data_IF_055620099801
#
_entry.id   IF_055620099801
#
_cell.length_a   1.000
_cell.length_b   1.000
_cell.length_c   1.000
_cell.angle_alpha   90.00
_cell.angle_beta   90.00
_cell.angle_gamma   90.00
#
_symmetry.space_group_name_H-M   'P 1'
#
loop_
_entity.id
_entity.type
_entity.pdbx_description
1 polymer ?
#
# COMPACT_ATOMS: atom_id res chain seq x y z
N UNK A 1 40.80 13.56 -59.62
CA UNK A 1 41.87 13.16 -58.79
C UNK A 1 41.43 12.96 -57.38
N UNK A 2 40.73 11.77 -57.12
CA UNK A 2 41.12 10.69 -55.91
C UNK A 2 41.22 11.19 -54.36
N UNK A 3 40.75 10.75 -53.24
CA UNK A 3 40.57 9.04 -53.03
C UNK A 3 39.82 9.00 -52.33
N UNK A 4 38.94 7.85 -52.27
CA UNK A 4 38.01 7.07 -51.19
C UNK A 4 39.29 6.55 -49.77
N UNK A 5 38.69 6.42 -48.88
CA UNK A 5 39.21 5.34 -47.81
C UNK A 5 37.99 4.87 -47.04
N UNK A 6 37.13 3.98 -47.21
CA UNK A 6 36.56 3.30 -46.58
C UNK A 6 36.61 2.89 -45.16
N UNK A 7 36.14 2.79 -44.34
CA UNK A 7 36.09 1.74 -43.25
C UNK A 7 34.95 0.69 -42.80
N UNK A 8 35.79 -0.41 -43.25
CA UNK A 8 34.87 -1.61 -42.67
C UNK A 8 34.69 -1.83 -41.00
N UNK A 9 33.90 -2.10 -40.79
CA UNK A 9 33.75 -2.37 -39.06
C UNK A 9 33.70 -3.94 -39.07
N UNK A 10 34.65 -4.10 -38.15
CA UNK A 10 35.20 -5.03 -37.96
C UNK A 10 34.58 -6.12 -37.15
N UNK A 11 34.06 -7.43 -38.08
CA UNK A 11 33.25 -8.47 -36.93
C UNK A 11 33.87 -9.30 -35.83
N UNK A 12 34.06 -9.17 -34.61
CA UNK A 12 34.70 -10.20 -33.91
C UNK A 12 33.86 -11.03 -33.32
N UNK A 13 33.69 -12.22 -33.49
CA UNK A 13 33.08 -13.03 -33.31
C UNK A 13 33.69 -13.68 -31.85
N UNK A 14 33.09 -13.56 -30.68
CA UNK A 14 33.41 -14.86 -29.39
C UNK A 14 32.51 -15.77 -29.82
N UNK A 15 33.06 -17.09 -30.55
CA UNK A 15 32.82 -18.39 -30.07
C UNK A 15 34.03 -18.65 -29.08
N UNK A 16 33.22 -19.63 -27.80
CA UNK A 16 33.87 -20.18 -27.65
C UNK A 16 33.83 -21.18 -26.11
N UNK A 17 32.73 -21.56 -25.73
CA UNK A 17 32.80 -21.86 -23.91
C UNK A 17 33.06 -23.22 -23.97
N UNK A 18 34.00 -23.83 -23.65
CA UNK A 18 34.45 -24.90 -23.80
C UNK A 18 34.28 -25.54 -22.44
N UNK A 19 33.07 -26.28 -22.06
CA UNK A 19 32.67 -27.00 -21.09
C UNK A 19 34.02 -28.27 -21.02
N UNK A 20 34.94 -28.48 -19.74
CA UNK A 20 35.65 -29.19 -19.47
C UNK A 20 35.14 -30.15 -18.82
N UNK A 21 35.51 -31.83 -18.93
CA UNK A 21 34.81 -33.41 -18.19
C UNK A 21 35.31 -32.88 -16.72
N UNK A 22 34.53 -32.91 -16.18
CA UNK A 22 35.13 -33.24 -14.61
C UNK A 22 35.53 -34.96 -14.87
N UNK A 23 36.82 -35.21 -14.35
CA UNK A 23 36.97 -36.69 -13.61
C UNK A 23 36.82 -37.01 -12.95
N UNK A 24 36.49 -37.99 -12.61
CA UNK A 24 36.32 -38.70 -11.36
C UNK A 24 37.18 -39.47 -11.20
N UNK A 25 37.74 -39.41 -10.10
CA UNK A 25 39.25 -39.83 -9.21
C UNK A 25 37.83 -40.49 -8.13
N UNK A 26 38.51 -41.88 -8.02
CA UNK A 26 37.80 -42.90 -7.03
C UNK A 26 37.94 -42.27 -5.43
N UNK A 27 37.27 -42.18 -4.33
CA UNK A 27 37.68 -42.14 -3.14
C UNK A 27 38.62 -43.28 -2.65
N UNK A 28 39.62 -43.38 -1.58
CA UNK A 28 40.36 -43.74 -0.96
C UNK A 28 38.98 -44.88 0.12
N UNK A 29 39.09 -45.95 0.08
CA UNK A 29 38.54 -47.12 0.50
C UNK A 29 39.49 -47.05 2.00
N UNK A 30 38.13 -46.75 2.87
CA UNK A 30 38.47 -46.83 4.90
C UNK A 30 38.42 -48.70 5.47
N UNK A 31 39.27 -48.42 5.94
CA UNK A 31 39.20 -49.96 6.79
C UNK A 31 38.01 -50.00 7.67
N UNK A 32 37.49 -51.63 7.80
CA UNK A 32 36.23 -51.69 8.34
C UNK A 32 36.55 -51.74 9.66
N UNK A 33 36.20 -50.66 10.68
CA UNK A 33 35.78 -50.65 12.32
C UNK A 33 34.97 -51.87 12.73
N UNK A 34 35.64 -52.38 13.72
CA UNK A 34 34.65 -53.52 14.65
C UNK A 34 33.82 -53.08 15.23
N UNK A 35 32.44 -53.99 15.20
CA UNK A 35 31.33 -53.36 16.09
C UNK A 35 31.15 -53.28 17.58
N UNK A 36 30.93 -51.58 17.61
CA UNK A 36 30.97 -52.37 19.49
C UNK A 36 29.46 -52.34 19.59
N UNK A 37 29.10 -53.23 20.43
CA UNK A 37 27.48 -53.37 20.82
C UNK A 37 27.15 -51.98 21.81
N UNK A 38 25.81 -51.50 21.11
CA UNK A 38 25.04 -49.98 21.64
C UNK A 38 24.66 -50.71 22.28
N UNK A 39 24.22 -50.65 23.96
CA UNK A 39 23.31 -51.07 25.00
C UNK A 39 22.06 -50.09 24.47
N UNK A 40 20.78 -50.19 24.41
CA UNK A 40 19.55 -49.17 23.92
C UNK A 40 19.41 -48.08 25.61
N UNK A 41 19.33 -47.28 25.43
CA UNK A 41 18.74 -46.02 26.36
C UNK A 41 17.40 -47.02 26.70
N UNK A 42 16.63 -46.69 27.80
CA UNK A 42 15.21 -47.21 28.50
C UNK A 42 14.73 -45.89 27.96
N UNK A 43 13.54 -45.99 27.92
CA UNK A 43 12.20 -45.04 27.45
C UNK A 43 12.36 -43.86 28.62
N UNK A 44 12.54 -42.56 28.00
CA UNK A 44 12.48 -41.71 28.54
C UNK A 44 11.17 -41.72 29.35
N UNK A 45 10.91 -40.97 30.56
CA UNK A 45 9.16 -40.95 30.98
C UNK A 45 9.02 -39.26 30.22
N UNK A 46 7.90 -39.68 29.57
CA UNK A 46 7.50 -38.42 29.16
C UNK A 46 6.76 -37.47 30.44
N UNK A 47 7.81 -36.44 30.74
CA UNK A 47 6.74 -35.65 31.99
C UNK A 47 5.78 -35.17 31.32
N UNK A 48 4.88 -35.03 32.50
CA UNK A 48 2.95 -34.18 32.04
C UNK A 48 3.73 -32.74 31.37
N UNK A 49 2.74 -32.13 30.54
CA UNK A 49 2.73 -30.77 29.51
C UNK A 49 2.71 -30.20 30.64
N UNK A 50 3.41 -28.77 31.04
CA UNK A 50 3.26 -27.91 31.88
C UNK A 50 1.43 -27.42 30.93
N UNK A 51 0.41 -27.13 32.24
CA UNK A 51 -0.16 -26.47 31.89
C UNK A 51 0.10 -24.86 31.81
N UNK A 52 -0.53 -25.19 30.44
CA UNK A 52 -0.29 -23.22 29.83
C UNK A 52 -1.69 -22.21 29.80
N UNK A 53 -1.90 -21.45 30.40
CA UNK A 53 -2.80 -20.86 30.66
C UNK A 53 -4.06 -21.51 30.00
N UNK A 54 -5.07 -21.52 30.36
CA UNK A 54 -6.70 -22.21 30.07
C UNK A 54 -6.44 -21.06 28.48
N UNK A 55 -6.57 -22.16 27.12
CA UNK A 55 -7.65 -21.20 26.19
C UNK A 55 -8.71 -21.04 26.45
N UNK A 56 -8.56 -19.74 26.95
CA UNK A 56 -10.22 -18.93 26.63
C UNK A 56 -10.04 -18.14 25.43
N UNK A 57 -10.78 -18.90 24.26
CA UNK A 57 -11.89 -18.40 23.46
C UNK A 57 -10.78 -17.60 22.87
N UNK A 58 -9.97 -17.54 22.14
CA UNK A 58 -9.90 -16.66 20.97
C UNK A 58 -10.87 -16.94 19.92
N UNK A 59 -12.12 -16.64 20.57
CA UNK A 59 -13.44 -16.43 19.50
C UNK A 59 -13.08 -15.43 18.52
N UNK A 60 -12.84 -15.86 17.32
CA UNK A 60 -13.20 -15.25 16.37
C UNK A 60 -13.52 -13.71 15.39
N UNK A 61 -12.17 -14.05 15.69
CA UNK A 61 -11.50 -13.03 14.34
C UNK A 61 -11.03 -13.50 13.30
N UNK A 62 -11.61 -14.60 13.11
CA UNK A 62 -12.20 -15.22 11.71
C UNK A 62 -12.84 -14.37 10.64
N UNK A 63 -11.39 -14.37 9.96
CA UNK A 63 -12.51 -13.05 8.32
C UNK A 63 -13.10 -14.81 7.92
N UNK A 64 -13.72 -15.14 8.08
CA UNK A 64 -15.05 -15.97 7.72
C UNK A 64 -15.96 -15.08 6.34
N UNK A 65 -14.70 -14.84 5.27
CA UNK A 65 -15.67 -14.41 4.26
C UNK A 65 -16.55 -15.38 3.91
N UNK A 66 -17.56 -15.39 4.50
CA UNK A 66 -18.94 -15.90 4.19
C UNK A 66 -19.11 -15.57 2.79
N UNK A 67 -19.24 -16.45 1.99
CA UNK A 67 -19.50 -16.36 0.74
C UNK A 67 -21.31 -16.28 0.99
N UNK A 68 -22.04 -15.55 1.74
CA UNK A 68 -23.90 -15.23 1.18
C UNK A 68 -23.80 -15.01 -0.32
N UNK A 69 -24.37 -16.43 -0.82
CA UNK A 69 -24.90 -16.43 -2.02
C UNK A 69 -25.92 -15.19 -2.30
N UNK A 70 -25.43 -14.43 -3.31
CA UNK A 70 -25.90 -13.80 -4.48
C UNK A 70 -27.76 -13.36 -4.25
N UNK A 71 -28.06 -14.74 -3.62
CA UNK A 71 -29.41 -14.46 -3.91
C UNK A 71 -30.97 -14.56 -3.02
N UNK A 72 -30.07 -13.56 -1.74
CA UNK A 72 -30.83 -13.05 -0.73
C UNK A 72 -30.50 -11.09 -0.63
N UNK A 73 -30.77 -10.66 -1.76
CA UNK A 73 -30.47 -9.24 -1.70
C UNK A 73 -31.66 -8.79 -1.81
N UNK A 74 -31.63 -7.38 -1.41
CA UNK A 74 -32.46 -6.66 -1.26
C UNK A 74 -32.81 -5.92 -2.73
N UNK A 75 -34.11 -5.30 -3.52
CA UNK A 75 -33.98 -5.04 -4.80
C UNK A 75 -33.54 -3.42 -4.62
N UNK A 76 -32.16 -3.34 -5.10
CA UNK A 76 -31.74 -2.12 -5.28
C UNK A 76 -30.05 -1.97 -5.56
N UNK A 77 -29.77 -1.25 -6.36
CA UNK A 77 -27.99 -0.80 -6.33
C UNK A 77 -27.29 -0.95 -5.03
N UNK A 78 -26.73 -2.06 -4.68
CA UNK A 78 -25.69 -2.11 -3.50
C UNK A 78 -24.37 -0.64 -3.77
N UNK A 79 -23.95 -0.08 -3.03
CA UNK A 79 -23.27 0.82 -2.21
C UNK A 79 -22.50 0.39 -1.58
N UNK A 80 -21.10 -0.23 -2.30
CA UNK A 80 -19.88 -0.56 -1.51
C UNK A 80 -19.04 0.35 -0.99
N UNK A 81 -18.84 0.79 0.71
CA UNK A 81 -18.23 2.03 0.54
C UNK A 81 -17.12 1.27 1.98
N UNK A 82 -17.04 -0.29 1.57
CA UNK A 82 -15.43 -0.57 2.39
C UNK A 82 -14.18 -0.12 2.12
N UNK A 83 -13.98 -0.01 0.42
CA UNK A 83 -12.70 0.85 0.59
C UNK A 83 -13.02 1.37 -0.76
N UNK A 84 -11.67 1.61 -1.19
CA UNK A 84 -11.98 2.59 -2.37
C UNK A 84 -11.03 1.02 -3.50
N UNK A 85 -10.71 -0.14 -2.79
CA UNK A 85 -9.90 -1.02 -3.58
C UNK A 85 -10.81 -1.60 -4.26
N UNK A 86 -12.67 -1.41 -4.11
CA UNK A 86 -13.65 -2.62 -4.79
C UNK A 86 -14.15 -1.89 -5.82
N UNK A 87 -13.58 -0.44 -6.26
CA UNK A 87 -13.55 0.08 -7.57
C UNK A 87 -13.45 -0.79 -9.02
N UNK A 88 -14.38 -0.88 -9.52
CA UNK A 88 -14.12 -1.37 -10.60
C UNK A 88 -13.51 -0.57 -12.03
N UNK A 89 -12.83 -1.39 -13.04
CA UNK A 89 -12.03 -0.02 -14.51
C UNK A 89 -13.36 0.57 -14.94
N UNK A 90 -13.21 1.72 -15.65
CA UNK A 90 -14.20 2.10 -16.60
C UNK A 90 -14.09 2.56 -17.78
N UNK A 91 -15.32 2.38 -18.70
CA UNK A 91 -15.72 1.62 -19.65
C UNK A 91 -14.60 1.89 -20.80
N UNK A 92 -13.53 3.31 -20.02
CA UNK A 92 -12.65 3.34 -21.38
C UNK A 92 -11.59 2.97 -20.78
N UNK A 93 -11.28 2.45 -19.29
CA UNK A 93 -10.15 1.87 -19.31
C UNK A 93 -10.34 0.20 -19.69
N UNK A 94 -11.54 -0.59 -19.70
CA UNK A 94 -11.70 -1.93 -20.16
C UNK A 94 -11.23 -1.72 -21.84
N UNK A 95 -11.96 -1.08 -22.25
CA UNK A 95 -11.55 -0.92 -23.82
C UNK A 95 -10.14 -0.43 -24.01
N UNK A 96 -9.47 0.30 -23.50
CA UNK A 96 -7.95 0.23 -23.48
C UNK A 96 -6.92 -1.28 -23.13
N UNK A 97 -7.37 -1.71 -22.04
CA UNK A 97 -6.99 -3.30 -22.14
C UNK A 97 -7.54 -4.19 -22.84
N UNK A 98 -8.23 -4.06 -23.66
CA UNK A 98 -9.19 -4.95 -24.44
C UNK A 98 -7.89 -4.29 -26.24
N UNK A 99 -7.53 -3.49 -26.34
CA UNK A 99 -7.29 -2.86 -27.45
C UNK A 99 -5.50 -2.12 -27.26
N UNK A 100 -5.03 -3.05 -25.69
CA UNK A 100 -3.19 -2.53 -25.70
C UNK A 100 -2.87 -3.44 -26.65
N UNK A 101 -1.57 -2.60 -27.14
CA UNK A 101 -0.46 -3.24 -27.26
C UNK A 101 0.65 -4.33 -26.74
N UNK A 102 1.40 -5.34 -27.00
CA UNK A 102 1.63 -6.29 -25.95
C UNK A 102 2.78 -6.64 -26.38
N UNK A 103 4.10 -6.60 -25.07
CA UNK A 103 5.10 -7.06 -25.59
C UNK A 103 5.47 -8.26 -24.04
N UNK A 104 6.76 -8.63 -23.94
CA UNK A 104 7.42 -8.97 -23.00
C UNK A 104 7.95 -8.26 -21.94
N UNK A 105 6.96 -7.70 -20.86
CA UNK A 105 7.58 -6.39 -19.59
C UNK A 105 8.98 -7.37 -19.16
N UNK A 106 9.34 -8.68 -19.25
CA UNK A 106 10.90 -8.70 -18.25
C UNK A 106 11.73 -8.50 -19.50
N UNK A 107 11.67 -8.71 -20.84
CA UNK A 107 12.63 -8.22 -21.62
C UNK A 107 12.79 -6.75 -22.03
N UNK A 108 11.35 -5.95 -21.51
CA UNK A 108 11.05 -4.22 -21.99
C UNK A 108 10.66 -4.14 -23.44
N UNK A 109 10.16 -5.15 -23.66
CA UNK A 109 9.46 -4.83 -25.27
C UNK A 109 7.89 -4.79 -24.96
N UNK A 110 6.73 -4.50 -23.70
CA UNK A 110 6.15 -3.93 -23.81
C UNK A 110 5.54 -2.64 -23.81
N UNK A 111 4.72 -2.20 -24.66
CA UNK A 111 5.19 -0.76 -25.25
C UNK A 111 4.16 -0.23 -24.11
N UNK A 112 3.27 -0.69 -23.81
CA UNK A 112 1.86 -0.25 -23.36
C UNK A 112 2.55 -0.14 -21.65
N UNK A 113 3.12 -0.99 -21.16
CA UNK A 113 3.87 -0.77 -19.78
C UNK A 113 4.75 0.29 -19.78
N UNK A 114 5.84 -0.01 -21.11
CA UNK A 114 6.75 1.05 -21.60
C UNK A 114 6.16 2.63 -20.75
N UNK A 115 4.97 2.94 -21.96
CA UNK A 115 4.41 4.31 -21.82
C UNK A 115 4.00 4.75 -20.56
N UNK A 116 3.27 3.50 -19.07
CA UNK A 116 2.95 3.93 -18.33
C UNK A 116 4.09 4.66 -17.49
N UNK A 117 5.17 3.53 -17.76
CA UNK A 117 6.28 3.84 -16.49
C UNK A 117 6.96 4.89 -16.99
N UNK A 118 6.84 5.57 -18.52
CA UNK A 118 7.65 7.35 -18.93
C UNK A 118 6.18 8.07 -18.29
N UNK A 119 4.75 8.05 -18.46
CA UNK A 119 3.80 8.71 -18.23
C UNK A 119 3.96 8.76 -16.22
N UNK A 120 4.28 8.03 -15.72
CA UNK A 120 4.38 8.26 -14.03
C UNK A 120 5.38 8.79 -13.72
N UNK A 121 6.61 8.88 -14.51
CA UNK A 121 8.09 9.34 -14.30
C UNK A 121 7.79 10.30 -14.46
N UNK A 122 6.94 11.03 -15.80
CA UNK A 122 6.85 12.42 -16.23
C UNK A 122 6.45 13.22 -14.85
N UNK A 123 5.05 12.54 -14.81
CA UNK A 123 3.87 13.61 -13.76
C UNK A 123 4.81 13.39 -12.38
N UNK A 124 5.27 12.70 -11.87
CA UNK A 124 5.85 12.90 -10.48
C UNK A 124 7.50 14.05 -10.30
N UNK A 125 7.67 14.17 -11.56
CA UNK A 125 9.12 14.77 -11.97
C UNK A 125 10.13 13.99 -11.70
N UNK A 126 10.21 12.26 -11.99
CA UNK A 126 11.12 11.71 -11.89
C UNK A 126 11.92 10.73 -12.39
N UNK A 127 13.32 10.23 -12.44
CA UNK A 127 13.73 9.11 -14.13
C UNK A 127 13.04 8.53 -14.28
N UNK A 128 12.29 7.48 -13.62
CA UNK A 128 11.72 6.33 -14.02
C UNK A 128 11.06 6.49 -13.24
N UNK A 129 9.91 5.14 -13.82
CA UNK A 129 9.39 4.10 -13.05
C UNK A 129 8.91 2.26 -13.37
N UNK A 130 8.58 2.05 -12.29
CA UNK A 130 8.27 0.07 -12.44
C UNK A 130 6.83 0.21 -12.16
N UNK A 131 6.30 -0.38 -12.82
CA UNK A 131 4.86 -1.27 -12.95
C UNK A 131 4.95 -2.31 -11.70
N UNK A 132 4.19 -2.80 -10.80
CA UNK A 132 4.40 -3.34 -9.98
C UNK A 132 2.55 -4.11 -9.85
N UNK A 133 2.44 -5.35 -9.34
CA UNK A 133 1.11 -6.09 -8.69
C UNK A 133 0.36 -5.49 -7.91
N UNK A 134 0.95 -4.96 -7.21
CA UNK A 134 0.19 -4.75 -5.77
C UNK A 134 1.15 -3.01 -4.84
N UNK A 135 0.26 -2.78 -4.00
CA UNK A 135 0.90 -1.41 -3.28
C UNK A 135 2.10 -2.23 -2.38
N UNK A 136 1.26 -3.31 -1.51
CA UNK A 136 2.03 -3.78 -0.96
C UNK A 136 3.67 -4.63 -1.82
N UNK A 137 3.73 -5.03 -2.70
CA UNK A 137 4.70 -5.25 -3.52
C UNK A 137 5.29 -4.12 -4.00
N UNK A 138 4.73 -2.93 -4.51
CA UNK A 138 5.76 -1.85 -4.09
C UNK A 138 6.44 -1.30 -2.91
N UNK A 139 6.36 -0.99 -2.21
CA UNK A 139 6.48 -0.74 -1.01
C UNK A 139 7.77 -1.59 -0.31
N UNK A 140 7.71 -3.44 -0.43
CA UNK A 140 8.42 -4.24 -0.49
C UNK A 140 9.53 -3.83 -1.60
N UNK A 141 9.36 -3.47 -3.37
CA UNK A 141 10.34 -3.51 -3.68
C UNK A 141 11.13 -2.40 -3.71
N UNK A 142 10.81 -1.39 -2.89
CA UNK A 142 10.88 0.28 -2.54
C UNK A 142 11.89 -0.22 -1.31
N UNK A 143 11.75 -0.79 -0.63
CA UNK A 143 12.68 -1.49 0.77
C UNK A 143 13.97 -2.04 0.01
N UNK A 144 14.03 -2.81 -0.95
CA UNK A 144 14.76 -3.34 -1.43
C UNK A 144 15.52 -3.00 -2.05
N UNK A 145 15.22 -1.76 -3.24
CA UNK A 145 15.85 -0.83 -3.90
C UNK A 145 16.57 0.33 -2.87
N UNK A 146 16.48 0.52 -1.69
CA UNK A 146 16.87 1.57 -1.00
C UNK A 146 17.78 0.81 0.42
N UNK A 147 17.45 -0.45 0.68
CA UNK A 147 17.94 -1.34 1.79
C UNK A 147 18.52 -2.44 1.58
N UNK A 148 19.90 -2.87 2.43
CA UNK A 148 20.85 -3.96 2.90
C UNK A 148 19.81 -4.74 3.79
N UNK A 149 20.21 -6.13 4.00
CA UNK A 149 19.95 -6.87 5.34
C UNK A 149 20.97 -5.95 6.49
N UNK A 150 19.84 -5.87 7.38
CA UNK A 150 20.25 -5.53 8.93
C UNK A 150 20.36 -3.51 8.80
N UNK A 151 20.13 -3.27 7.99
CA UNK A 151 19.74 -2.24 8.29
C UNK A 151 18.31 -1.68 9.02
N UNK A 152 17.73 -0.42 9.20
CA UNK A 152 16.69 -0.12 9.63
C UNK A 152 15.71 1.26 9.19
N UNK A 153 14.46 1.25 8.90
CA UNK A 153 13.76 2.10 8.72
C UNK A 153 13.13 2.90 9.60
N UNK A 154 12.90 4.28 9.15
CA UNK A 154 12.27 4.88 10.66
C UNK A 154 11.32 4.92 10.10
N UNK A 155 9.98 5.01 10.39
CA UNK A 155 8.39 4.89 9.86
C UNK A 155 7.41 5.15 11.06
N UNK A 156 6.56 5.88 10.82
CA UNK A 156 5.21 6.00 12.01
C UNK A 156 4.57 4.73 12.01
N UNK A 157 4.13 4.69 13.72
CA UNK A 157 3.85 3.49 13.94
C UNK A 157 2.31 2.75 13.38
N UNK A 158 1.67 3.52 13.24
CA UNK A 158 0.16 3.20 12.59
C UNK A 158 0.52 3.03 10.82
N UNK A 159 1.79 3.59 10.02
CA UNK A 159 2.25 3.30 8.61
C UNK A 159 1.46 1.58 7.95
N UNK A 160 1.38 1.53 7.26
CA UNK A 160 0.68 0.35 6.45
C UNK A 160 1.84 -0.51 6.41
N UNK A 161 2.95 -0.15 6.24
CA UNK A 161 4.59 -1.11 6.32
C UNK A 161 4.73 -1.58 7.30
N UNK A 162 4.36 -1.18 8.83
CA UNK A 162 4.49 -1.52 10.07
C UNK A 162 2.95 -2.65 10.38
N UNK A 163 1.83 -1.98 9.80
CA UNK A 163 0.80 -2.85 10.40
C UNK A 163 -0.31 -3.78 9.43
N UNK A 164 0.33 -3.67 8.23
CA UNK A 164 -0.45 -3.99 7.67
C UNK A 164 0.15 -4.80 6.29
N UNK A 165 1.43 -5.63 5.93
CA UNK A 165 2.38 -5.90 5.43
C UNK A 165 2.56 -7.11 6.17
N UNK A 166 2.44 -7.71 6.83
CA UNK A 166 2.52 -8.96 7.57
C UNK A 166 4.06 -8.98 7.84
N UNK A 167 5.18 -8.21 7.92
CA UNK A 167 5.75 -8.06 9.12
C UNK A 167 7.33 -7.88 7.57
N UNK A 168 6.52 -7.77 6.34
CA UNK A 168 7.38 -8.14 4.79
C UNK A 168 8.77 -7.57 5.05
N UNK A 169 8.73 -6.26 6.11
CA UNK A 169 10.40 -5.56 6.14
C UNK A 169 11.13 -6.32 6.66
N UNK A 170 10.67 -7.32 7.80
CA UNK A 170 11.62 -8.52 7.92
C UNK A 170 11.75 -9.44 7.79
N UNK A 171 10.61 -10.24 7.12
CA UNK A 171 10.49 -11.56 6.18
C UNK A 171 11.55 -11.54 5.09
N UNK A 172 10.96 -10.30 4.22
CA UNK A 172 11.41 -10.57 2.73
C UNK A 172 12.31 -9.44 3.14
N UNK A 173 12.69 -8.67 2.82
CA UNK A 173 14.35 -7.48 3.19
C UNK A 173 15.06 -8.00 3.96
N UNK A 174 14.49 -8.35 5.26
CA UNK A 174 15.52 -8.48 6.34
C UNK A 174 16.11 -7.15 7.05
N UNK A 175 15.22 -6.29 7.38
CA UNK A 175 14.97 -4.86 8.20
C UNK A 175 14.37 -4.86 9.35
N UNK A 176 14.99 -3.95 10.01
CA UNK A 176 14.21 -3.43 11.28
C UNK A 176 13.51 -2.43 10.88
N UNK A 177 12.28 -2.24 11.91
CA UNK A 177 11.63 -0.51 11.99
C UNK A 177 11.66 0.33 13.08
N UNK A 178 12.26 1.30 13.20
CA UNK A 178 12.05 2.16 14.48
C UNK A 178 10.78 2.84 14.20
N UNK A 179 9.72 2.36 14.66
CA UNK A 179 8.44 2.76 15.05
C UNK A 179 8.66 4.20 15.95
N UNK A 180 7.56 5.39 15.28
CA UNK A 180 7.73 6.98 15.51
C UNK A 180 6.26 6.77 15.47
N UNK A 181 6.00 7.56 16.74
CA UNK A 181 4.95 8.18 17.48
C UNK A 181 4.37 9.24 16.52
N UNK A 182 2.99 9.04 16.01
CA UNK A 182 2.44 9.88 15.08
C UNK A 182 1.42 11.03 16.01
N UNK A 183 1.27 12.09 15.04
CA UNK A 183 0.06 12.97 15.57
C UNK A 183 -0.89 12.52 14.81
N UNK A 184 -2.36 13.33 15.70
CA UNK A 184 -3.63 13.04 14.95
C UNK A 184 -3.44 13.75 13.70
N UNK A 185 -2.72 14.03 12.73
CA UNK A 185 -2.42 14.49 11.49
C UNK A 185 -1.79 13.89 10.74
N UNK A 186 -1.23 12.64 11.33
CA UNK A 186 -0.57 11.52 10.34
C UNK A 186 1.20 11.99 11.06
N UNK A 187 1.24 13.21 11.14
CA UNK A 187 2.85 13.45 11.28
C UNK A 187 3.37 12.86 12.70
N UNK A 188 4.96 12.61 12.62
CA UNK A 188 5.90 12.51 13.69
C UNK A 188 6.39 13.55 14.39
N UNK A 189 6.61 13.88 15.40
CA UNK A 189 7.47 14.77 15.82
C UNK A 189 9.48 15.25 15.01
N UNK A 190 9.26 16.37 14.42
CA UNK A 190 10.88 16.68 14.16
C UNK A 190 11.82 16.85 14.35
N UNK A 191 11.54 16.93 15.50
CA UNK A 191 12.65 16.95 17.01
C UNK A 191 12.92 15.35 17.00
N UNK A 192 11.94 14.66 17.16
CA UNK A 192 11.91 13.43 17.82
C UNK A 192 12.89 12.27 16.47
N UNK A 193 12.43 13.10 15.65
CA UNK A 193 12.93 12.34 14.05
C UNK A 193 14.62 12.45 14.14
N UNK A 194 14.70 13.74 13.99
CA UNK A 194 16.16 14.36 13.99
C UNK A 194 17.25 13.37 15.29
N UNK A 195 16.43 13.53 16.28
CA UNK A 195 17.31 12.29 17.28
C UNK A 195 17.27 10.96 17.42
N UNK A 196 16.44 10.55 16.20
CA UNK A 196 16.17 9.00 16.13
C UNK A 196 17.08 8.30 15.32
N UNK A 197 17.76 9.17 14.06
CA UNK A 197 18.93 8.18 13.56
C UNK A 197 20.11 7.52 14.54
N UNK A 198 20.83 6.28 13.77
CA UNK A 198 21.57 5.81 14.41
C UNK A 198 23.05 6.67 14.28
N UNK A 199 23.82 6.07 15.43
CA UNK A 199 25.75 6.35 14.75
C UNK A 199 26.02 5.28 14.39
N UNK A 200 26.31 5.41 13.10
CA UNK A 200 27.28 4.44 11.89
C UNK A 200 28.15 4.02 12.54
N UNK A 201 28.98 4.35 13.59
CA UNK A 201 30.19 4.16 14.24
C UNK A 201 29.85 3.26 15.62
N UNK A 202 28.63 2.87 15.84
CA UNK A 202 28.44 2.09 17.01
C UNK A 202 28.15 0.71 16.31
N UNK A 203 28.89 -0.41 16.95
CA UNK A 203 28.11 -1.48 16.20
C UNK A 203 27.89 -2.22 17.05
N UNK A 204 27.10 -2.19 17.98
CA UNK A 204 25.53 -2.58 18.72
C UNK A 204 24.57 -1.91 18.51
N UNK A 205 24.46 -0.97 16.89
CA UNK A 205 23.52 -0.43 16.72
C UNK A 205 22.77 -0.82 14.71
N UNK A 206 21.88 -0.83 14.48
CA UNK A 206 21.46 -1.20 12.93
C UNK A 206 21.96 0.37 12.23
N UNK A 207 22.23 0.28 10.64
CA UNK A 207 22.89 1.89 10.33
C UNK A 207 21.11 1.86 9.86
N UNK A 208 20.43 3.23 10.13
CA UNK A 208 19.62 3.66 9.56
C UNK A 208 19.45 3.74 8.23
N UNK A 209 18.78 3.73 6.87
CA UNK A 209 19.23 3.38 5.57
C UNK A 209 17.58 4.15 4.71
N UNK A 210 16.75 4.18 5.61
CA UNK A 210 15.29 4.38 4.72
C UNK A 210 14.42 6.01 6.10
N UNK A 211 13.96 6.42 5.46
CA UNK A 211 13.10 7.44 6.16
C UNK A 211 11.74 7.21 5.22
N UNK A 212 10.62 6.66 6.12
CA UNK A 212 9.47 6.54 5.03
C UNK A 212 8.02 7.47 5.86
N UNK A 213 7.33 7.99 4.93
CA UNK A 213 6.23 8.39 5.54
C UNK A 213 4.92 7.71 4.49
N UNK A 214 4.03 7.71 5.15
CA UNK A 214 2.52 7.55 4.16
C UNK A 214 1.59 8.86 3.94
N UNK A 215 1.32 9.08 2.78
CA UNK A 215 0.60 10.14 2.15
C UNK A 215 -0.16 10.06 0.81
N UNK A 216 -1.10 9.49 1.39
CA UNK A 216 -2.51 10.16 2.72
C UNK A 216 -2.53 9.26 3.77
N UNK A 217 -2.51 9.12 4.87
CA UNK A 217 -1.91 8.82 5.91
C UNK A 217 -3.25 8.09 6.37
N UNK A 218 -3.71 6.99 6.32
CA UNK A 218 -5.04 6.54 6.28
C UNK A 218 -4.98 5.88 7.78
N UNK A 219 -4.60 5.68 8.68
CA UNK A 219 -5.02 5.54 10.15
C UNK A 219 -5.37 7.09 10.99
N UNK A 220 -5.06 8.37 10.01
CA UNK A 220 -5.57 9.69 10.58
C UNK A 220 -6.79 10.08 9.58
N UNK A 221 -7.57 8.87 9.28
CA UNK A 221 -8.76 9.55 8.36
C UNK A 221 -8.40 9.96 7.10
N UNK A 222 -7.45 9.23 6.55
CA UNK A 222 -6.97 9.80 5.10
C UNK A 222 -6.34 11.40 4.90
N UNK A 223 -5.57 11.39 6.23
CA UNK A 223 -5.29 12.99 5.83
C UNK A 223 -3.95 12.75 5.22
N UNK A 224 -3.81 14.19 4.44
CA UNK A 224 -2.78 14.70 3.53
C UNK A 224 -1.94 15.07 4.39
N UNK A 225 -0.38 14.48 4.30
CA UNK A 225 0.89 15.14 4.75
C UNK A 225 0.69 16.81 4.17
N UNK A 226 1.40 17.87 4.76
CA UNK A 226 1.66 19.29 4.14
C UNK A 226 2.60 18.46 3.23
N UNK A 227 3.10 19.65 2.19
CA UNK A 227 4.41 19.75 1.37
C UNK A 227 5.53 20.07 2.18
N UNK A 228 5.28 21.53 3.16
CA UNK A 228 6.00 21.60 4.44
C UNK A 228 7.04 20.38 5.10
N UNK A 229 5.72 19.78 5.49
CA UNK A 229 6.16 18.58 6.61
C UNK A 229 7.08 17.62 5.32
N UNK A 230 6.77 17.55 4.34
CA UNK A 230 7.13 16.72 3.79
C UNK A 230 8.93 17.23 3.16
N UNK A 231 8.79 18.12 2.98
CA UNK A 231 10.30 19.21 3.24
C UNK A 231 11.20 19.11 4.12
N UNK A 232 10.51 19.49 5.29
CA UNK A 232 11.03 19.06 6.94
C UNK A 232 11.59 17.68 6.53
N UNK A 233 10.75 16.98 6.82
CA UNK A 233 11.34 15.60 6.46
C UNK A 233 12.56 14.89 5.58
N UNK A 234 12.35 15.55 4.67
CA UNK A 234 13.36 15.40 3.42
C UNK A 234 14.51 15.92 4.21
N UNK A 235 14.74 17.16 4.44
CA UNK A 235 16.25 17.88 4.55
C UNK A 235 16.40 16.95 5.99
N UNK A 236 15.74 16.72 6.76
CA UNK A 236 16.19 15.82 7.93
C UNK A 236 16.80 14.87 7.58
N UNK A 237 16.33 13.75 7.16
CA UNK A 237 16.57 12.65 6.13
C UNK A 237 17.67 12.51 5.38
N UNK A 238 18.30 13.56 4.77
CA UNK A 238 19.11 14.13 3.96
C UNK A 238 20.86 14.19 4.32
N UNK A 239 20.21 15.22 5.78
CA UNK A 239 21.31 15.76 6.48
C UNK A 239 21.95 14.72 7.28
N UNK A 240 21.19 13.64 7.38
CA UNK A 240 22.00 12.21 8.02
C UNK A 240 22.70 11.54 6.55
N UNK A 241 21.97 11.59 5.25
CA UNK A 241 22.96 11.08 4.34
C UNK A 241 21.71 9.88 4.18
N UNK A 242 20.31 9.88 4.23
CA UNK A 242 19.57 8.96 4.07
C UNK A 242 17.84 9.63 3.42
N UNK A 243 17.89 8.47 2.43
CA UNK A 243 16.99 8.81 1.48
C UNK A 243 15.38 8.52 2.10
N UNK A 244 14.45 9.69 1.64
CA UNK A 244 13.09 9.30 2.07
C UNK A 244 12.36 8.89 0.80
N UNK A 245 11.57 7.75 1.66
CA UNK A 245 10.36 7.34 0.47
C UNK A 245 9.17 7.95 1.55
N UNK A 246 8.21 7.74 -0.11
CA UNK A 246 6.54 8.07 0.36
C UNK A 246 6.34 6.67 -0.14
N UNK A 247 5.51 5.84 0.88
CA UNK A 247 3.90 5.46 1.18
C UNK A 247 3.20 6.04 0.21
N UNK A 248 2.60 6.29 -0.95
CA UNK A 248 1.56 7.48 -2.09
C UNK A 248 0.76 6.35 -1.75
N UNK A 249 0.14 5.51 -1.63
CA UNK A 249 -1.11 4.80 -1.92
C UNK A 249 -2.42 5.33 -2.14
N UNK A 250 -2.08 6.60 -1.67
CA UNK A 250 -3.33 7.69 -2.21
C UNK A 250 -2.79 8.87 -2.32
N UNK A 251 -1.64 8.68 -3.20
CA UNK A 251 -0.91 10.09 -3.67
C UNK A 251 -1.48 11.38 -4.33
N UNK A 252 -2.33 10.79 -5.03
CA UNK A 252 -3.44 11.71 -5.88
C UNK A 252 -4.37 12.50 -5.09
N UNK A 253 -4.85 11.70 -4.02
CA UNK A 253 -5.71 12.30 -3.33
C UNK A 253 -5.37 13.26 -2.04
N UNK A 254 -4.00 13.09 -2.18
CA UNK A 254 -2.91 14.41 -1.14
C UNK A 254 -3.18 15.36 -1.76
N UNK A 255 -2.57 14.78 -2.94
CA UNK A 255 -2.11 16.26 -4.06
C UNK A 255 -3.59 17.35 -4.63
N UNK A 256 -4.74 16.37 -4.59
CA UNK A 256 -5.75 17.15 -5.00
C UNK A 256 -6.06 17.95 -4.04
N UNK A 257 -6.43 17.22 -2.35
CA UNK A 257 -6.71 17.96 -0.99
C UNK A 257 -5.87 18.85 -1.33
N UNK A 258 -4.51 18.92 -1.07
CA UNK A 258 -3.57 20.00 -1.12
C UNK A 258 -3.86 21.22 -1.97
N UNK A 259 -4.12 21.21 -3.15
CA UNK A 259 -4.54 21.95 -3.98
C UNK A 259 -2.91 22.21 -4.72
N UNK A 260 -2.10 20.81 -4.91
CA UNK A 260 -0.43 21.45 -5.09
C UNK A 260 -0.82 20.28 -6.41
N UNK A 261 0.39 20.68 -7.49
CA UNK A 261 0.44 19.41 -8.24
C UNK A 261 1.33 18.39 -7.90
N UNK A 262 0.76 16.76 -8.37
CA UNK A 262 1.95 16.07 -8.17
C UNK A 262 3.04 15.93 -8.28
N UNK A 263 3.64 16.68 -9.22
CA UNK A 263 5.03 17.08 -9.30
C UNK A 263 5.56 17.93 -8.36
N UNK A 264 5.20 18.57 -7.63
CA UNK A 264 5.62 19.43 -6.50
C UNK A 264 5.11 18.69 -5.45
N UNK A 265 4.77 18.16 -4.69
CA UNK A 265 4.28 17.33 -3.86
C UNK A 265 5.27 15.96 -3.77
N UNK A 266 5.41 15.39 -4.84
CA UNK A 266 6.89 14.74 -5.08
C UNK A 266 8.23 14.88 -5.09
N UNK A 267 8.31 16.26 -5.22
CA UNK A 267 10.04 16.80 -5.08
C UNK A 267 10.79 16.40 -4.16
N UNK A 268 10.24 16.39 -2.66
CA UNK A 268 11.11 16.09 -1.77
C UNK A 268 11.48 14.66 -1.53
N UNK A 269 10.63 14.01 -1.72
CA UNK A 269 11.39 12.71 -1.90
C UNK A 269 12.20 12.20 -2.91
N UNK A 270 12.77 10.96 -2.38
CA UNK A 270 13.81 9.96 -3.46
C UNK A 270 12.67 9.09 -4.47
N UNK A 271 12.16 9.02 -3.56
CA UNK A 271 11.12 7.49 -4.36
C UNK A 271 9.63 7.61 -3.92
N UNK A 272 8.75 7.32 -4.09
CA UNK A 272 7.61 7.38 -4.18
C UNK A 272 6.54 5.41 -4.89
N UNK A 273 5.85 5.27 -4.01
CA UNK A 273 4.83 4.49 -4.46
C UNK A 273 3.67 5.16 -4.25
N UNK A 274 3.11 4.38 -5.56
CA UNK A 274 1.32 4.99 -5.74
C UNK A 274 0.64 3.76 -6.19
N UNK A 275 -0.54 3.61 -5.61
CA UNK A 275 -2.13 2.75 -5.79
C UNK A 275 -2.46 3.40 -7.56
N UNK A 276 -3.12 2.27 -8.12
CA UNK A 276 -3.55 2.43 -9.27
C UNK A 276 -5.28 1.57 -9.04
N UNK A 277 -4.84 0.54 -8.13
CA UNK A 277 -6.16 -0.29 -7.99
C UNK A 277 -6.94 0.10 -6.99
N UNK A 278 -7.00 1.78 -6.31
CA UNK A 278 -7.60 2.46 -5.36
C UNK A 278 -8.66 3.48 -6.27
N UNK A 279 -8.51 4.78 -5.48
CA UNK A 279 -9.06 5.75 -5.89
C UNK A 279 -9.03 6.08 -8.01
N UNK A 280 -8.11 6.16 -8.10
CA UNK A 280 -7.62 5.90 -9.72
C UNK A 280 -8.36 4.48 -10.45
N UNK A 281 -9.44 3.96 -9.68
CA UNK A 281 -10.34 2.24 -10.28
C UNK A 281 -9.57 1.71 -11.35
N UNK A 282 -8.11 1.52 -11.67
CA UNK A 282 -7.57 0.21 -12.01
C UNK A 282 -7.93 -0.81 -11.55
N UNK A 283 -8.09 -1.86 -12.23
CA UNK A 283 -8.21 -3.48 -11.54
C UNK A 283 -7.26 -3.70 -10.71
N UNK A 284 -6.05 -3.27 -11.16
CA UNK A 284 -4.53 -3.93 -10.32
C UNK A 284 -3.90 -3.24 -10.71
N UNK A 285 -2.58 -3.10 -9.62
CA UNK A 285 -1.39 -2.72 -9.90
C UNK A 285 -0.76 -1.01 -8.61
N UNK A 286 0.26 -0.79 -8.87
CA UNK A 286 0.71 0.48 -8.41
C UNK A 286 2.25 0.84 -9.24
N UNK A 287 2.24 2.10 -9.31
CA UNK A 287 3.87 2.48 -9.43
C UNK A 287 4.96 2.95 -8.69
N UNK A 288 6.20 2.36 -8.71
CA UNK A 288 6.96 2.69 -8.08
C UNK A 288 7.98 4.12 -8.97
N UNK A 289 8.36 5.27 -8.22
CA UNK A 289 9.19 6.21 -9.30
C UNK A 289 9.89 6.54 -8.50
N UNK A 290 11.36 6.78 -9.10
CA UNK A 290 12.24 7.74 -8.41
C UNK A 290 14.03 7.74 -9.30
N UNK A 291 14.97 7.98 -8.76
CA UNK A 291 15.96 7.66 -10.13
C UNK A 291 16.28 6.31 -10.72
N UNK A 292 16.89 6.47 -11.69
CA UNK A 292 16.82 5.45 -12.45
C UNK A 292 17.62 4.16 -12.12
N UNK A 293 19.01 4.69 -11.22
CA UNK A 293 19.82 3.48 -10.59
C UNK A 293 18.63 2.52 -9.66
N UNK A 294 17.80 3.56 -8.53
CA UNK A 294 17.17 3.42 -7.71
C UNK A 294 16.05 2.09 -8.12
N UNK A 295 15.14 1.94 -9.10
CA UNK A 295 14.24 1.87 -10.34
C UNK A 295 15.06 0.69 -10.87
N UNK A 296 16.33 0.20 -11.59
CA UNK A 296 16.55 -0.82 -11.71
C UNK A 296 16.91 -1.63 -10.31
N UNK A 297 17.52 -1.47 -9.07
CA UNK A 297 17.61 -2.07 -7.64
C UNK A 297 15.99 -2.81 -7.66
N UNK A 298 14.78 -1.93 -7.51
CA UNK A 298 13.50 -2.06 -7.48
C UNK A 298 13.33 -3.18 -8.52
N UNK A 299 13.27 -2.84 -9.62
CA UNK A 299 12.91 -4.18 -10.64
C UNK A 299 13.71 -4.95 -10.43
N UNK A 300 14.74 -5.61 -9.97
CA UNK A 300 15.65 -6.62 -9.32
C UNK A 300 14.85 -7.27 -8.12
N UNK A 301 14.32 -6.10 -7.24
CA UNK A 301 13.65 -7.22 -6.06
C UNK A 301 12.03 -7.45 -6.73
N UNK A 302 11.34 -6.46 -7.53
CA UNK A 302 10.33 -7.18 -8.02
C UNK A 302 10.25 -8.90 -8.73
N UNK A 303 11.74 -8.70 -9.10
CA UNK A 303 11.64 -10.33 -10.16
C UNK A 303 11.77 -11.52 -8.59
N UNK A 304 12.78 -10.61 -7.38
CA UNK A 304 12.54 -11.32 -6.14
C UNK A 304 11.57 -11.86 -5.33
N UNK A 305 10.69 -10.86 -5.74
CA UNK A 305 9.39 -11.41 -4.70
C UNK A 305 8.11 -11.91 -5.97
N UNK A 306 8.44 -12.71 -6.72
CA UNK A 306 7.99 -13.23 -7.71
C UNK A 306 6.87 -12.55 -8.83
N UNK A 307 7.45 -11.04 -9.04
CA UNK A 307 6.34 -10.16 -9.68
C UNK A 307 6.67 -10.01 -11.03
N UNK A 308 7.81 -10.48 -11.50
CA UNK A 308 8.35 -10.86 -12.92
C UNK A 308 6.93 -11.18 -13.74
N UNK A 309 5.88 -10.39 -14.15
CA UNK A 309 5.30 -10.34 -15.95
C UNK A 309 5.17 -10.11 -16.66
N UNK A 310 4.54 -11.21 -17.67
CA UNK A 310 4.69 -11.01 -19.29
C UNK A 310 4.21 -9.91 -20.22
N UNK A 311 3.06 -10.42 -20.71
CA UNK A 311 2.73 -9.46 -21.65
C UNK A 311 0.94 -8.42 -20.62
N UNK A 312 2.10 -7.49 -19.21
CA UNK A 312 1.26 -6.80 -18.61
C UNK A 312 0.74 -5.41 -18.96
N UNK A 313 0.86 -5.41 -20.64
CA UNK A 313 0.65 -4.47 -20.92
C UNK A 313 -1.31 -4.48 -21.10
N UNK A 314 -1.84 -5.40 -21.14
CA UNK A 314 -3.70 -5.37 -20.86
C UNK A 314 -3.55 -5.13 -19.85
N UNK A 315 -3.22 -4.74 -18.72
CA UNK A 315 -3.38 -4.54 -17.26
C UNK A 315 -3.04 -2.82 -17.17
N UNK A 316 -1.53 -2.17 -17.57
CA UNK A 316 -0.60 -1.34 -18.03
C UNK A 316 -1.84 -0.19 -18.24
N UNK A 317 -2.41 -0.81 -19.41
CA UNK A 317 -3.37 0.27 -20.76
C UNK A 317 -4.61 1.11 -19.63
N UNK A 318 -5.02 0.14 -18.47
CA UNK A 318 -5.71 1.14 -17.43
C UNK A 318 -5.04 2.04 -16.93
N UNK A 319 -3.47 2.00 -16.53
CA UNK A 319 -3.31 2.81 -15.47
C UNK A 319 -2.93 4.45 -16.70
N UNK A 320 -2.43 4.26 -18.39
CA UNK A 320 -2.65 5.17 -18.70
C UNK A 320 -3.63 6.36 -18.97
N UNK A 321 -4.64 5.27 -19.30
CA UNK A 321 -6.20 5.83 -18.77
C UNK A 321 -6.19 7.10 -17.62
N UNK A 322 -5.92 6.18 -16.39
CA UNK A 322 -6.05 6.73 -15.17
C UNK A 322 -5.04 7.97 -14.88
N UNK A 323 -4.32 8.20 -15.57
CA UNK A 323 -3.11 9.09 -15.31
C UNK A 323 -3.57 10.06 -16.56
N UNK A 324 -3.92 9.76 -17.21
CA UNK A 324 -4.71 10.74 -18.41
C UNK A 324 -3.81 11.51 -19.32
N UNK A 325 -4.28 12.53 -20.05
CA UNK A 325 -3.41 12.75 -21.19
C UNK A 325 -2.34 13.88 -20.71
N UNK A 326 -1.01 13.87 -20.89
CA UNK A 326 -0.12 14.76 -20.38
C UNK A 326 -0.28 15.93 -21.02
N UNK A 327 -0.72 16.02 -22.61
CA UNK A 327 -1.30 17.56 -22.79
C UNK A 327 -2.05 18.24 -22.32
N UNK A 328 -3.25 17.69 -21.53
CA UNK A 328 -4.24 18.37 -20.96
C UNK A 328 -3.80 18.75 -19.27
N UNK A 329 -2.51 18.62 -19.13
CA UNK A 329 -2.32 19.41 -18.09
C UNK A 329 -1.66 18.38 -16.48
N UNK A 330 -1.32 19.13 -15.79
CA UNK A 330 -0.83 17.90 -14.48
C UNK A 330 -1.27 16.49 -14.05
N UNK A 331 -2.73 17.02 -14.15
CA UNK A 331 -3.67 16.53 -13.60
C UNK A 331 -4.44 15.12 -14.93
N UNK A 332 -4.07 15.24 -16.13
CA UNK A 332 -4.32 14.48 -16.76
C UNK A 332 -5.23 14.59 -17.63
N UNK A 333 -5.84 15.88 -17.19
CA UNK A 333 -7.54 16.24 -17.49
C UNK A 333 -8.65 15.76 -17.30
N UNK A 334 -9.90 15.42 -18.19
CA UNK A 334 -10.93 15.16 -17.91
C UNK A 334 -11.17 13.86 -18.14
N UNK A 335 -10.01 13.27 -18.90
CA UNK A 335 -10.35 11.90 -19.39
C UNK A 335 -9.60 11.35 -18.08
N UNK A 336 -8.22 11.54 -17.46
CA UNK A 336 -8.13 11.21 -16.42
C UNK A 336 -8.86 10.57 -14.88
N UNK A 337 -8.18 9.67 -13.99
CA UNK A 337 -9.09 10.10 -12.84
C UNK A 337 -9.11 10.74 -12.01
N UNK A 338 -7.25 11.37 -12.15
CA UNK A 338 -6.94 12.14 -11.20
C UNK A 338 -8.09 13.78 -10.12
N UNK A 339 -8.73 14.34 -11.31
CA UNK A 339 -9.36 15.71 -11.15
C UNK A 339 -10.60 15.48 -10.36
N UNK A 340 -10.92 13.91 -10.84
CA UNK A 340 -12.31 13.39 -10.05
C UNK A 340 -11.97 12.80 -9.16
N UNK A 341 -10.99 12.80 -8.54
CA UNK A 341 -11.30 12.27 -7.27
C UNK A 341 -11.38 13.82 -6.34
N UNK A 342 -11.80 14.71 -6.38
CA UNK A 342 -12.16 15.67 -6.06
C UNK A 342 -13.73 15.54 -5.68
N UNK A 343 -14.45 14.82 -6.55
CA UNK A 343 -16.08 14.05 -6.12
C UNK A 343 -15.77 13.46 -4.86
N UNK A 344 -15.10 12.43 -5.16
CA UNK A 344 -15.04 11.39 -3.87
C UNK A 344 -14.87 12.41 -2.32
N UNK A 345 -13.76 13.47 -2.47
CA UNK A 345 -13.75 13.93 -1.02
C UNK A 345 -14.72 14.66 -0.77
N UNK A 346 -15.84 15.39 -1.74
CA UNK A 346 -16.51 15.81 -1.30
C UNK A 346 -18.03 15.24 -0.96
N UNK A 347 -18.31 14.22 -1.32
CA UNK A 347 -18.90 12.70 -0.97
C UNK A 347 -18.32 12.21 0.41
N UNK A 348 -17.29 12.50 0.36
CA UNK A 348 -16.98 11.89 1.81
C UNK A 348 -17.27 12.53 3.46
N UNK A 349 -17.34 14.15 2.33
CA UNK A 349 -17.51 15.67 3.31
C UNK A 349 -19.05 15.13 3.63
N UNK A 350 -19.53 15.02 2.47
CA UNK A 350 -20.96 14.89 2.78
C UNK A 350 -21.79 13.95 3.77
N UNK A 351 -20.76 13.05 3.58
CA UNK A 351 -21.12 11.37 4.62
C UNK A 351 -20.84 12.32 6.09
N UNK A 352 -19.68 12.61 6.03
CA UNK A 352 -19.21 12.65 7.62
C UNK A 352 -20.01 13.98 7.94
N UNK A 353 -20.62 15.01 7.18
CA UNK A 353 -21.68 15.79 7.74
C UNK A 353 -22.95 15.44 8.41
N UNK A 354 -23.47 14.68 7.19
CA UNK A 354 -24.88 13.46 7.52
C UNK A 354 -24.90 12.93 8.58
N UNK A 355 -23.67 12.28 8.76
CA UNK A 355 -23.13 11.14 10.27
C UNK A 355 -23.03 11.89 11.28
N UNK A 356 -22.46 13.32 11.16
CA UNK A 356 -22.59 13.71 12.64
C UNK A 356 -23.58 14.63 12.89
N UNK A 357 -24.58 14.42 12.51
CA UNK A 357 -25.63 14.99 12.15
C UNK A 357 -26.71 13.86 13.31
N UNK A 358 -26.35 12.55 13.25
CA UNK A 358 -27.22 11.75 14.13
C UNK A 358 -26.74 11.50 15.26
N UNK A 359 -27.93 11.45 16.11
CA UNK A 359 -27.77 10.56 17.84
C UNK A 359 -27.03 9.22 17.85
N UNK A 360 -26.08 8.99 18.38
CA UNK A 360 -25.32 7.60 18.38
C UNK A 360 -24.48 7.78 17.29
N UNK A 361 -23.69 8.16 16.63
CA UNK A 361 -22.22 8.45 16.31
C UNK A 361 -21.95 9.22 16.82
N UNK A 362 -20.64 8.65 16.85
CA UNK A 362 -19.18 9.40 17.92
C UNK A 362 -18.18 9.58 16.78
N UNK A 363 -17.36 10.50 17.88
CA UNK A 363 -15.95 10.21 17.24
C UNK A 363 -15.42 8.82 17.29
N UNK A 364 -14.48 8.88 16.29
CA UNK A 364 -13.73 7.18 15.91
C UNK A 364 -12.25 7.03 17.35
N UNK A 365 -11.99 8.11 17.81
CA UNK A 365 -11.33 8.36 19.24
C UNK A 365 -9.84 8.11 18.08
N UNK A 366 -8.59 7.94 18.78
CA UNK A 366 -7.48 7.60 18.51
C UNK A 366 -6.57 8.66 17.63
N UNK A 367 -5.72 8.11 16.76
CA UNK A 367 -5.55 9.15 16.30
C UNK A 367 -6.20 9.75 15.19
N UNK A 368 -7.09 9.42 14.82
CA UNK A 368 -8.21 9.56 13.83
C UNK A 368 -9.14 11.03 14.35
N UNK A 369 -9.11 11.14 15.29
CA UNK A 369 -10.11 12.17 16.28
C UNK A 369 -9.67 11.95 17.69
N UNK A 370 -8.63 11.93 17.68
CA UNK A 370 -8.27 12.30 19.62
C UNK A 370 -9.38 13.23 20.72
N UNK A 371 -9.95 13.68 20.23
CA UNK A 371 -11.15 14.39 21.14
C UNK A 371 -12.29 13.56 21.07
N UNK A 372 -12.85 13.15 22.20
CA UNK A 372 -14.03 12.14 22.72
C UNK A 372 -15.10 13.68 22.31
N UNK A 373 -16.45 12.53 21.85
CA UNK A 373 -17.54 13.46 21.85
C UNK A 373 -18.18 12.88 20.38
N UNK A 374 -18.57 13.84 19.52
CA UNK A 374 -19.15 13.81 18.20
C UNK A 374 -18.17 13.59 17.23
N UNK A 375 -18.58 13.24 16.11
CA UNK A 375 -17.97 13.15 14.90
C UNK A 375 -17.90 14.42 14.48
N UNK A 376 -16.33 15.29 13.94
CA UNK A 376 -15.90 16.20 13.51
C UNK A 376 -16.09 16.02 12.05
N UNK A 377 -16.59 16.01 10.98
CA UNK A 377 -16.79 16.55 9.43
C UNK A 377 -15.40 16.98 9.28
N UNK A 378 -15.07 17.70 9.50
CA UNK A 378 -13.61 18.81 9.26
C UNK A 378 -12.51 17.97 9.11
N UNK A 379 -12.72 16.56 9.83
CA UNK A 379 -11.21 16.10 9.26
C UNK A 379 -11.71 14.87 8.29
N UNK A 380 -12.70 14.92 7.83
CA UNK A 380 -12.85 14.26 6.08
C UNK A 380 -12.51 15.25 5.16
N UNK A 381 -10.83 14.99 5.05
CA UNK A 381 -10.30 15.80 3.89
C UNK A 381 -10.02 15.26 2.39
N UNK A 382 -10.18 13.91 2.77
CA UNK A 382 -9.83 13.42 1.17
C UNK A 382 -11.12 12.02 1.52
N UNK A 383 -11.10 10.56 0.43
CA UNK A 383 -12.12 10.01 0.61
C UNK A 383 -12.67 9.12 1.75
N UNK A 384 -12.07 9.46 3.12
CA UNK A 384 -12.01 8.59 4.24
C UNK A 384 -13.20 9.28 4.89
N UNK A 385 -14.03 7.85 5.65
CA UNK A 385 -14.90 8.77 6.97
C UNK A 385 -14.83 7.45 8.01
N UNK A 386 -14.32 7.87 8.83
CA UNK A 386 -14.31 6.85 10.08
C UNK A 386 -14.96 7.33 11.58
N UNK A 387 -15.73 6.31 11.72
CA UNK A 387 -16.46 6.63 13.28
C UNK A 387 -17.16 5.82 14.35
N UNK A 388 -17.49 5.67 15.01
CA UNK A 388 -17.83 4.64 15.96
C UNK A 388 -19.46 5.14 16.29
N UNK A 389 -20.30 3.86 16.39
CA UNK A 389 -21.87 3.71 17.40
C UNK A 389 -21.77 3.86 18.87
N UNK A 390 -23.12 4.51 19.29
CA UNK A 390 -23.33 4.15 20.52
C UNK A 390 -24.40 2.65 20.46
N UNK A 391 -24.13 1.90 19.49
CA UNK A 391 -24.96 0.45 18.95
C UNK A 391 -24.06 -0.62 19.21
N UNK A 392 -24.79 -1.89 19.07
CA UNK A 392 -23.54 -2.74 19.11
C UNK A 392 -23.29 -2.17 17.38
N UNK A 393 -21.66 -3.04 17.15
CA UNK A 393 -21.31 -2.38 15.84
C UNK A 393 -21.73 -3.18 14.80
N UNK A 394 -21.80 -5.13 15.00
CA UNK A 394 -22.21 -5.93 14.07
C UNK A 394 -23.67 -5.82 13.49
N UNK A 395 -24.43 -5.60 14.53
CA UNK A 395 -25.51 -5.22 14.43
C UNK A 395 -25.71 -4.24 13.52
N UNK A 396 -25.48 -3.25 13.88
CA UNK A 396 -25.37 -2.01 12.82
C UNK A 396 -24.91 -2.05 11.52
N UNK A 397 -23.97 -3.13 11.33
CA UNK A 397 -23.35 -3.40 10.32
C UNK A 397 -24.11 -4.01 9.54
N UNK A 398 -24.82 -5.09 9.88
CA UNK A 398 -26.02 -5.80 9.57
C UNK A 398 -27.08 -5.70 9.04
N UNK A 399 -27.60 -4.74 10.04
CA UNK A 399 -28.61 -3.61 9.35
C UNK A 399 -28.32 -2.77 8.30
N UNK A 400 -27.38 -2.15 8.48
CA UNK A 400 -26.96 -1.70 6.92
C UNK A 400 -27.26 -2.44 5.88
N UNK A 401 -26.03 -3.41 5.45
CA UNK A 401 -25.90 -4.42 4.99
C UNK A 401 -27.40 -4.81 4.02
N UNK A 402 -28.43 -4.85 5.15
CA UNK A 402 -29.82 -5.58 4.66
C UNK A 402 -30.48 -4.29 3.67
N UNK A 403 -30.37 -3.14 3.77
CA UNK A 403 -30.55 -2.12 3.01
C UNK A 403 -29.54 -1.87 1.90
N UNK A 404 -28.80 -2.60 1.54
CA UNK A 404 -28.02 -2.53 0.39
C UNK A 404 -27.12 -1.81 0.28
N UNK A 405 -26.28 -1.28 1.84
CA UNK A 405 -24.88 -0.67 2.06
C UNK A 405 -24.14 -1.65 3.25
N UNK A 406 -23.10 -1.26 2.28
CA UNK A 406 -21.75 -2.29 2.61
C UNK A 406 -20.73 -1.18 3.33
N UNK A 407 -20.21 -1.15 4.67
CA UNK A 407 -19.34 -1.08 5.48
C UNK A 407 -18.80 -1.99 6.15
N UNK A 408 -17.16 -1.37 6.47
CA UNK A 408 -16.37 -2.30 7.34
C UNK A 408 -16.39 -2.32 8.42
N UNK A 409 -16.21 -2.86 9.62
CA UNK A 409 -15.76 -2.97 11.00
C UNK A 409 -14.05 -2.65 10.51
N UNK A 410 -13.83 -1.47 11.45
CA UNK A 410 -12.13 -1.01 11.51
C UNK A 410 -11.66 -1.31 12.76
N UNK A 411 -10.52 -0.75 12.96
CA UNK A 411 -9.47 -1.23 14.48
C UNK A 411 -10.30 -0.28 15.20
N UNK A 412 -9.89 -0.53 16.78
CA UNK A 412 -10.10 0.21 17.80
C UNK A 412 -12.21 0.36 18.02
N UNK A 413 -12.65 -0.69 17.23
CA UNK A 413 -13.91 -0.54 17.78
C UNK A 413 -14.99 0.48 16.10
N UNK A 414 -13.86 1.12 15.46
CA UNK A 414 -14.53 2.03 14.44
C UNK A 414 -15.23 1.42 13.58
N UNK A 415 -15.65 1.83 13.15
CA UNK A 415 -16.41 1.81 11.45
C UNK A 415 -16.02 2.51 10.54
N UNK A 416 -15.36 2.05 9.53
CA UNK A 416 -15.03 3.08 8.08
C UNK A 416 -15.44 3.17 6.58
N UNK A 417 -15.87 3.92 6.21
CA UNK A 417 -16.53 4.42 5.22
C UNK A 417 -15.16 4.73 3.83
N UNK A 418 -15.33 4.62 2.84
CA UNK A 418 -14.15 4.97 1.78
C UNK A 418 -15.22 4.96 0.94
N UNK A 419 -14.86 6.81 -0.11
CA UNK A 419 -16.15 7.23 -1.17
C UNK A 419 -15.28 6.96 -2.18
N UNK A 420 -15.50 6.53 -3.60
CA UNK A 420 -14.71 6.30 -4.60
C UNK A 420 -15.84 6.28 -6.09
N UNK A 421 -14.80 6.22 -7.15
CA UNK A 421 -15.29 5.99 -8.23
C UNK A 421 -16.57 4.82 -8.14
N UNK A 422 -17.68 5.40 -8.67
CA UNK A 422 -19.07 4.72 -9.22
C UNK A 422 -20.25 5.31 -7.63
N UNK A 423 -19.86 5.69 -6.38
CA UNK A 423 -20.74 6.51 -5.68
C UNK A 423 -21.10 7.89 -5.80
N UNK A 424 -22.25 8.45 -6.29
CA UNK A 424 -22.42 9.38 -6.49
C UNK A 424 -23.09 10.38 -4.85
N UNK A 425 -23.81 11.52 -5.16
CA UNK A 425 -24.16 12.07 -3.78
C UNK A 425 -25.58 11.88 -3.58
N UNK A 426 -26.16 10.89 -4.37
CA UNK A 426 -27.73 10.65 -4.20
C UNK A 426 -27.73 9.18 -3.40
N UNK A 427 -26.16 8.60 -3.79
CA UNK A 427 -25.82 7.43 -3.28
C UNK A 427 -25.29 7.61 -1.41
N UNK A 428 -24.59 8.56 -1.60
CA UNK A 428 -24.52 9.32 -0.03
C UNK A 428 -25.78 9.45 0.91
N UNK A 429 -26.50 10.41 0.02
CA UNK A 429 -27.76 10.27 1.29
C UNK A 429 -28.44 9.14 1.39
N UNK A 430 -28.96 7.96 0.29
CA UNK A 430 -28.71 7.09 0.62
C UNK A 430 -28.28 6.32 1.85
N UNK A 431 -27.56 6.33 2.26
CA UNK A 431 -26.08 6.00 3.07
C UNK A 431 -26.79 6.51 4.48
N UNK A 432 -26.21 7.84 4.24
CA UNK A 432 -27.26 8.61 5.55
C UNK A 432 -28.58 7.82 6.45
N UNK A 433 -29.44 8.30 5.10
CA UNK A 433 -30.72 7.26 5.29
C UNK A 433 -30.80 6.25 5.71
N UNK A 434 -30.00 4.97 5.68
CA UNK A 434 -30.08 3.70 6.33
C UNK A 434 -29.17 3.76 7.33
N UNK A 435 -28.02 4.73 7.47
CA UNK A 435 -27.40 5.19 8.88
C UNK A 435 -28.78 5.01 10.24
N UNK A 436 -29.39 6.19 9.88
CA UNK A 436 -30.46 7.17 10.85
C UNK A 436 -31.52 5.59 10.59
N UNK A 437 -32.14 4.77 10.27
CA UNK A 437 -32.82 3.39 10.18
C UNK A 437 -31.96 2.61 11.32
N UNK A 438 -30.86 2.34 10.63
CA UNK A 438 -29.99 1.14 11.39
C UNK A 438 -30.16 1.41 12.72
N UNK A 439 -29.78 2.75 13.21
CA UNK A 439 -29.50 3.42 15.11
C UNK A 439 -30.65 3.66 15.57
N UNK A 440 -32.03 3.63 15.26
CA UNK A 440 -33.17 3.12 15.74
C UNK A 440 -33.49 1.49 15.82
N UNK A 441 -33.25 1.12 14.79
CA UNK A 441 -33.51 -0.72 15.35
C UNK A 441 -32.48 -1.35 16.17
N UNK A 442 -31.55 -1.25 16.46
CA UNK A 442 -30.17 -1.66 16.68
C UNK A 442 -30.27 -1.16 18.24
N UNK A 443 -29.62 -2.14 19.04
CA UNK A 443 -30.05 -2.04 20.74
C UNK A 443 -28.70 -1.42 20.92
N UNK A 444 -28.81 -0.56 21.85
CA UNK A 444 -27.65 0.28 22.42
C UNK A 444 -26.15 -0.91 22.96
N UNK A 445 -24.53 -0.79 22.49
CA UNK A 445 -23.95 -1.34 22.58
C UNK A 445 -23.96 -1.86 24.60
N UNK A 446 -23.54 -3.29 24.57
CA UNK A 446 -23.08 -3.04 25.80
C UNK A 446 -22.03 -2.72 26.03
N UNK A 447 -21.79 -2.46 27.65
CA UNK A 447 -20.55 -1.51 27.57
C UNK A 447 -19.66 -2.80 27.75
N UNK A 448 -18.37 -2.57 27.36
CA UNK A 448 -17.29 -3.25 27.73
C UNK A 448 -16.70 -3.31 28.89
N UNK A 449 -16.80 -4.14 28.98
CA UNK A 449 -16.33 -4.99 30.61
C UNK A 449 -14.86 -4.77 31.08
N UNK A 450 -13.64 -4.04 30.14
CA UNK A 450 -12.71 -4.27 29.97
C UNK A 450 -12.16 -2.71 29.86
N UNK A 451 -12.37 -1.67 30.73
CA UNK A 451 -11.55 -0.22 29.99
C UNK A 451 -10.31 -0.28 30.95
#
# INVERSE_FOLDING_TARGET
>A
MAGSTGFEPAISSVTGWHVRPLHHEPAPTRPARAAVATEQPAPARHAPPCAGPSRQTAAETAWTYTRRTMTDRTPGPLIDLRSDTVTHPSPAMRKAMYEAELGDDVFGDDPTVNALQERAAEMLGKEAALFVASGSMANLVSQLGHLGRGQETIAGASTHIVEDEQAGHAVVVGTSIKQMRENPDGTFDIAELNDSFRDPADPHQPITGLVTIENTHAHSMGRPLSLDYTRQVSRIAHDHGVPLHIDGARFFNAAVALGVSPRELAEPADSIAFCLSKGLACPIGSMVVGSRDFIHRAWRGRKLVGGGMRQVGVLAAAGLVALGDPAAGPLGGPNGMIERLAEDHANARRLAEGLAALDGIESPGGIAQPQPGQLDPRRATTNFVVFRVRRDRAAFLDALESRGVLLVAYDHGTIRAVTHYGVTAGDVDRVIAAAAAALHETAPATPNPVA
#
